data_IF_044073091552
#
_entry.id   IF_044073091552
#
_cell.length_a   1.000
_cell.length_b   1.000
_cell.length_c   1.000
_cell.angle_alpha   90.00
_cell.angle_beta   90.00
_cell.angle_gamma   90.00
#
_symmetry.space_group_name_H-M   'P 1'
#
loop_
_entity.id
_entity.type
_entity.pdbx_description
1 polymer ?
#
# COMPACT_ATOMS: atom_id res chain seq x y z
N UNK A 1 -10.83 9.24 26.48
CA UNK A 1 -9.81 8.57 25.90
C UNK A 1 -8.42 9.70 25.85
N UNK A 2 -7.62 9.18 26.02
CA UNK A 2 -6.27 9.98 25.83
C UNK A 2 -5.83 10.64 24.57
N UNK A 3 -6.46 10.27 23.04
CA UNK A 3 -6.62 11.06 21.86
C UNK A 3 -7.60 11.14 21.31
N UNK A 4 -7.73 12.45 20.60
CA UNK A 4 -9.18 12.79 19.75
C UNK A 4 -8.67 12.51 18.59
N UNK A 5 -9.25 11.50 17.96
CA UNK A 5 -9.08 11.06 16.11
C UNK A 5 -9.92 11.72 15.46
N UNK A 6 -9.47 12.67 14.32
CA UNK A 6 -9.76 13.76 13.48
C UNK A 6 -10.01 13.41 12.14
N UNK A 7 -10.78 13.30 11.14
CA UNK A 7 -10.60 12.96 9.63
C UNK A 7 -10.44 14.61 9.51
N UNK A 8 -9.29 13.81 8.25
CA UNK A 8 -8.48 15.09 7.40
C UNK A 8 -8.84 14.52 6.08
N UNK A 9 -9.49 13.44 5.44
CA UNK A 9 -9.33 13.41 3.93
C UNK A 9 -7.46 13.30 4.03
N UNK A 10 -7.55 13.17 2.13
CA UNK A 10 -6.12 13.51 1.73
C UNK A 10 -5.12 14.74 2.34
N UNK A 11 -5.06 15.25 3.52
CA UNK A 11 -4.46 16.81 3.54
C UNK A 11 -3.33 16.42 4.90
N UNK A 12 -2.90 15.21 4.99
CA UNK A 12 -1.80 14.66 5.94
C UNK A 12 -0.82 15.54 6.30
N UNK A 13 0.11 16.07 4.81
CA UNK A 13 0.67 17.12 4.83
C UNK A 13 0.38 18.13 5.36
N UNK A 14 -1.14 19.56 4.79
CA UNK A 14 -1.38 20.19 4.97
C UNK A 14 -1.48 20.72 6.64
N UNK A 15 -2.53 19.15 6.93
CA UNK A 15 -3.09 19.46 8.42
C UNK A 15 -2.20 18.90 9.71
N UNK A 16 -0.68 18.23 9.07
CA UNK A 16 0.39 18.28 10.26
C UNK A 16 1.30 19.85 9.97
N UNK A 17 1.83 20.28 8.93
CA UNK A 17 2.57 21.37 8.88
C UNK A 17 1.53 22.60 9.24
N UNK A 18 0.46 22.85 9.10
CA UNK A 18 -0.29 23.92 9.83
C UNK A 18 -0.98 23.65 11.35
N UNK A 19 -0.05 23.02 12.05
CA UNK A 19 -0.88 22.42 13.24
C UNK A 19 -2.25 22.31 13.75
N UNK A 20 -2.94 21.64 12.62
CA UNK A 20 -4.36 20.92 12.39
C UNK A 20 -4.55 20.31 13.30
N UNK A 21 -3.34 19.35 13.26
CA UNK A 21 -3.14 17.98 14.20
C UNK A 21 -1.94 17.86 14.72
N UNK A 22 -1.82 17.34 15.89
CA UNK A 22 -0.56 17.05 16.16
C UNK A 22 0.01 15.70 15.70
N UNK A 23 -0.77 14.92 15.33
CA UNK A 23 -0.21 13.73 14.00
C UNK A 23 -1.14 12.90 13.54
N UNK A 24 -0.62 12.74 12.72
CA UNK A 24 -1.11 12.11 10.92
C UNK A 24 -1.23 10.33 11.18
N UNK A 25 -1.82 9.69 10.35
CA UNK A 25 -1.50 8.24 9.98
C UNK A 25 -1.07 8.28 8.69
N UNK A 26 -0.03 8.09 8.29
CA UNK A 26 0.11 7.84 6.82
C UNK A 26 1.18 6.91 6.85
N UNK A 27 1.69 6.75 5.28
CA UNK A 27 2.48 5.53 4.84
C UNK A 27 4.10 6.56 4.94
N UNK A 28 4.82 5.00 5.34
CA UNK A 28 6.27 5.01 4.99
C UNK A 28 6.68 5.16 3.73
N UNK A 29 6.23 4.70 2.62
CA UNK A 29 6.67 5.25 1.18
C UNK A 29 6.31 6.17 0.88
N UNK A 30 5.24 7.44 1.65
CA UNK A 30 4.87 8.33 0.86
C UNK A 30 4.89 9.45 1.64
N UNK A 31 4.26 9.49 2.78
CA UNK A 31 4.14 10.97 3.26
C UNK A 31 5.28 10.49 4.21
N UNK A 32 6.04 9.69 4.53
CA UNK A 32 7.54 10.42 5.23
C UNK A 32 8.59 10.87 4.36
N UNK A 33 8.44 10.47 3.50
CA UNK A 33 8.91 10.76 1.78
C UNK A 33 8.67 12.11 1.51
N UNK A 34 7.65 12.76 1.51
CA UNK A 34 7.18 13.79 0.83
C UNK A 34 7.65 14.95 2.10
N UNK A 35 7.33 14.82 3.49
CA UNK A 35 7.55 15.53 4.39
C UNK A 35 9.04 15.78 4.59
N UNK A 36 10.10 14.71 4.42
CA UNK A 36 11.53 14.56 3.97
C UNK A 36 11.82 15.68 2.64
N UNK A 37 11.31 15.57 1.60
CA UNK A 37 11.53 16.61 0.36
C UNK A 37 11.34 17.56 0.65
N UNK A 38 10.00 18.37 1.46
CA UNK A 38 9.60 19.60 1.86
C UNK A 38 10.22 20.42 3.10
N UNK A 39 11.32 19.58 3.85
CA UNK A 39 12.27 19.91 4.64
C UNK A 39 11.59 19.66 5.80
N UNK A 40 10.39 19.03 6.03
CA UNK A 40 9.81 19.41 7.56
C UNK A 40 9.96 18.59 8.64
N UNK A 41 10.83 18.71 9.46
CA UNK A 41 11.06 17.48 10.23
C UNK A 41 9.84 17.08 10.86
N UNK A 42 9.96 15.43 10.81
CA UNK A 42 9.00 14.41 11.18
C UNK A 42 9.81 13.92 12.19
N UNK A 43 9.05 13.32 12.81
CA UNK A 43 9.01 11.73 13.65
C UNK A 43 8.14 10.74 13.70
N UNK A 44 8.82 9.47 12.61
CA UNK A 44 7.72 8.50 12.25
C UNK A 44 7.59 8.05 13.51
N UNK A 45 6.44 7.37 14.38
CA UNK A 45 6.36 6.55 15.05
C UNK A 45 5.62 4.96 14.45
N UNK A 46 6.22 3.93 14.31
CA UNK A 46 6.26 2.56 13.73
C UNK A 46 4.84 2.10 14.69
N UNK A 47 3.72 1.71 14.00
CA UNK A 47 2.58 1.08 14.60
C UNK A 47 2.81 -0.05 15.12
N UNK A 48 3.81 -1.05 14.99
CA UNK A 48 4.22 -1.53 16.59
C UNK A 48 5.95 -1.97 16.58
N UNK A 49 6.03 -2.25 17.65
CA UNK A 49 7.50 -3.03 17.36
C UNK A 49 7.83 -4.56 16.73
N UNK A 50 8.11 -4.45 15.36
CA UNK A 50 8.35 -5.29 14.81
C UNK A 50 7.06 -5.37 13.68
N UNK A 51 7.17 -6.35 12.69
CA UNK A 51 6.14 -6.66 11.45
C UNK A 51 4.81 -6.91 12.33
N UNK A 52 4.37 -5.97 12.26
CA UNK A 52 2.11 -6.31 11.92
C UNK A 52 2.34 -7.06 11.09
N UNK A 53 1.28 -8.56 11.13
CA UNK A 53 1.18 -9.18 10.40
C UNK A 53 -0.42 -8.94 9.78
N UNK A 54 -0.05 -7.53 9.20
CA UNK A 54 -1.42 -7.23 7.96
C UNK A 54 -1.15 -7.32 6.66
N UNK A 55 -1.71 -7.90 6.34
CA UNK A 55 -2.26 -8.19 4.63
C UNK A 55 -2.28 -6.58 4.13
N UNK A 56 -1.46 -5.98 3.37
CA UNK A 56 -1.80 -4.76 2.65
C UNK A 56 -2.18 -4.39 1.65
N UNK A 57 -2.37 -3.33 1.08
CA UNK A 57 -3.44 -2.99 0.03
C UNK A 57 -3.28 -4.24 -1.18
N UNK A 58 -4.60 -4.68 -2.20
CA UNK A 58 -4.69 -5.84 -2.57
C UNK A 58 -5.55 -5.90 -3.73
N UNK A 59 -5.64 -6.56 -4.46
CA UNK A 59 -6.68 -6.32 -5.64
C UNK A 59 -7.89 -7.18 -4.41
N UNK A 60 -8.91 -6.36 -4.76
CA UNK A 60 -10.19 -7.25 -4.06
C UNK A 60 -11.46 -7.08 -5.22
N UNK A 61 -12.20 -8.88 -4.88
CA UNK A 61 -13.49 -8.60 -5.23
C UNK A 61 -14.10 -9.67 -4.93
N UNK A 62 -15.40 -9.65 -5.34
CA UNK A 62 -16.50 -10.67 -4.47
C UNK A 62 -15.97 -12.27 -5.23
N UNK A 63 -16.45 -13.07 -4.27
CA UNK A 63 -16.19 -14.57 -4.48
C UNK A 63 -17.21 -14.88 -5.76
N UNK A 64 -18.42 -14.30 -5.80
CA UNK A 64 -19.51 -14.42 -6.71
C UNK A 64 -19.00 -13.98 -8.11
N UNK A 65 -18.19 -12.80 -8.10
CA UNK A 65 -17.70 -12.11 -9.32
C UNK A 65 -16.28 -12.94 -9.95
N UNK A 66 -15.47 -13.31 -8.64
CA UNK A 66 -14.55 -14.30 -9.23
C UNK A 66 -14.84 -15.50 -9.72
N UNK A 67 -16.01 -16.54 -9.20
CA UNK A 67 -16.15 -17.81 -9.87
C UNK A 67 -17.07 -17.59 -10.98
N UNK A 68 -17.91 -16.14 -11.55
CA UNK A 68 -18.72 -16.33 -12.49
C UNK A 68 -17.69 -15.86 -13.83
N UNK A 69 -16.46 -14.87 -13.84
CA UNK A 69 -15.69 -14.24 -14.62
C UNK A 69 -13.92 -14.80 -14.25
N UNK A 70 -13.62 -15.82 -14.25
CA UNK A 70 -12.55 -16.29 -14.05
C UNK A 70 -11.21 -15.93 -14.76
N UNK A 71 -11.31 -15.56 -16.06
CA UNK A 71 -10.79 -15.46 -17.17
C UNK A 71 -10.19 -13.66 -17.02
N UNK A 72 -11.09 -12.94 -16.61
CA UNK A 72 -11.38 -11.45 -16.36
C UNK A 72 -10.54 -11.81 -14.97
N UNK A 73 -11.01 -11.63 -14.19
CA UNK A 73 -9.54 -12.00 -13.04
C UNK A 73 -8.35 -12.77 -13.17
N UNK A 74 -8.42 -13.65 -13.97
CA UNK A 74 -6.57 -13.87 -14.22
C UNK A 74 -6.32 -12.74 -14.87
N UNK A 75 -6.68 -11.61 -16.23
CA UNK A 75 -6.61 -10.86 -17.13
C UNK A 75 -5.69 -9.62 -16.19
N UNK A 76 -7.12 -9.29 -15.29
CA UNK A 76 -6.27 -8.31 -14.14
C UNK A 76 -5.51 -8.30 -13.06
N UNK A 77 -5.37 -9.84 -12.83
CA UNK A 77 -4.06 -9.77 -11.66
C UNK A 77 -2.79 -9.88 -12.40
N UNK A 78 -2.80 -10.71 -14.11
CA UNK A 78 -1.62 -10.60 -14.85
C UNK A 78 -1.29 -9.33 -15.27
N UNK A 79 -1.95 -8.10 -15.77
CA UNK A 79 -2.25 -7.00 -16.30
C UNK A 79 -1.39 -6.36 -14.95
N UNK A 80 -1.89 -6.09 -13.95
CA UNK A 80 -1.24 -5.21 -12.41
C UNK A 80 0.20 -6.02 -12.02
N UNK A 81 0.08 -7.33 -12.30
CA UNK A 81 1.72 -7.68 -11.87
C UNK A 81 2.46 -7.69 -12.76
N UNK A 82 2.41 -7.55 -14.35
CA UNK A 82 3.21 -6.90 -15.67
C UNK A 82 3.40 -5.56 -14.97
N UNK A 83 2.20 -4.83 -14.88
CA UNK A 83 2.67 -3.59 -14.63
C UNK A 83 3.44 -2.81 -13.09
N UNK A 84 3.43 -3.90 -12.06
CA UNK A 84 4.16 -3.35 -10.83
C UNK A 84 5.83 -4.07 -11.64
N UNK A 85 5.98 -5.26 -12.16
CA UNK A 85 7.26 -5.90 -12.55
C UNK A 85 7.89 -5.09 -13.69
N UNK A 86 7.10 -4.38 -14.46
CA UNK A 86 7.44 -2.77 -15.48
C UNK A 86 8.35 -1.72 -14.28
N UNK A 87 7.51 -1.16 -13.48
CA UNK A 87 7.86 -0.29 -12.74
C UNK A 87 8.76 -0.42 -11.86
N UNK A 88 9.04 -1.44 -11.46
CA UNK A 88 10.21 -2.25 -10.19
C UNK A 88 11.49 -1.77 -11.47
N UNK A 89 11.69 -2.92 -12.46
CA UNK A 89 12.47 -2.79 -13.23
C UNK A 89 13.14 -1.88 -14.09
N UNK A 90 11.90 -0.48 -14.68
CA UNK A 90 12.09 0.56 -14.91
C UNK A 90 11.16 1.38 -14.68
N UNK A 91 11.24 2.63 -13.09
CA UNK A 91 10.43 3.24 -12.78
C UNK A 91 10.40 4.62 -13.40
N UNK A 92 11.68 5.44 -14.48
CA UNK A 92 11.63 6.00 -15.27
C UNK A 92 10.30 6.28 -16.13
N UNK A 93 9.98 4.96 -16.84
CA UNK A 93 9.74 5.00 -17.95
C UNK A 93 7.95 4.80 -17.09
N UNK A 94 7.66 4.40 -16.40
CA UNK A 94 6.84 3.99 -15.17
C UNK A 94 6.25 5.54 -14.72
N UNK A 95 6.77 6.51 -14.37
CA UNK A 95 6.39 7.64 -14.69
C UNK A 95 6.17 8.54 -15.42
N UNK A 96 7.38 8.47 -17.09
CA UNK A 96 6.90 8.82 -18.13
C UNK A 96 5.23 8.56 -18.39
N UNK A 97 4.93 7.23 -18.49
CA UNK A 97 3.59 6.37 -18.53
C UNK A 97 2.79 7.24 -17.72
N UNK A 98 2.93 7.32 -16.48
CA UNK A 98 1.92 7.92 -15.57
C UNK A 98 2.02 9.69 -16.00
N UNK A 99 2.21 10.15 -16.41
CA UNK A 99 1.99 11.82 -16.74
C UNK A 99 1.45 11.83 -17.87
N UNK A 100 0.77 10.73 -18.63
CA UNK A 100 -0.49 10.81 -19.14
C UNK A 100 -2.01 10.77 -18.46
N UNK A 101 -1.60 9.88 -17.37
CA UNK A 101 -3.00 9.92 -16.75
C UNK A 101 -3.12 10.75 -15.60
N UNK A 102 -2.11 11.18 -14.57
CA UNK A 102 -2.05 12.10 -13.28
C UNK A 102 -2.19 13.42 -13.90
N UNK A 103 -2.82 14.43 -14.00
CA UNK A 103 -2.69 15.72 -13.60
C UNK A 103 -1.33 16.22 -12.77
N UNK A 104 -0.76 17.04 -13.45
CA UNK A 104 0.33 17.83 -12.98
C UNK A 104 1.50 17.38 -13.03
N UNK A 105 1.60 15.63 -13.24
CA UNK A 105 2.54 14.87 -13.25
C UNK A 105 3.91 15.34 -13.83
N UNK A 106 3.80 16.25 -14.95
CA UNK A 106 4.67 16.69 -16.18
C UNK A 106 5.29 17.74 -15.19
N UNK A 107 5.21 18.28 -14.24
CA UNK A 107 6.28 19.27 -13.65
C UNK A 107 7.05 18.13 -13.08
N UNK A 108 8.47 19.24 -13.34
CA UNK A 108 9.81 18.85 -12.34
C UNK A 108 9.67 18.24 -11.04
N UNK A 109 9.14 19.23 -10.16
CA UNK A 109 9.21 19.53 -8.77
C UNK A 109 8.13 17.30 -8.71
N UNK A 110 7.16 17.48 -9.02
CA UNK A 110 5.97 16.54 -9.26
C UNK A 110 6.98 15.29 -9.37
N UNK A 111 7.26 15.10 -10.62
CA UNK A 111 7.83 14.28 -10.83
C UNK A 111 9.10 13.33 -9.56
N UNK A 112 10.04 14.66 -9.39
CA UNK A 112 10.94 14.31 -8.10
C UNK A 112 10.69 13.70 -6.89
N UNK A 113 9.13 14.42 -6.63
CA UNK A 113 8.22 13.56 -5.49
C UNK A 113 7.72 12.33 -5.64
N UNK A 114 7.39 12.16 -6.95
CA UNK A 114 6.64 10.74 -7.61
C UNK A 114 8.12 9.71 -7.62
N UNK A 115 8.92 10.07 -8.17
CA UNK A 115 10.27 9.27 -8.31
C UNK A 115 10.76 8.77 -6.46
N UNK A 116 10.87 9.79 -5.94
CA UNK A 116 11.11 9.36 -4.39
C UNK A 116 10.36 8.22 -3.63
N UNK A 117 8.73 8.51 -3.95
CA UNK A 117 7.76 7.78 -3.51
C UNK A 117 7.95 6.54 -4.12
N UNK A 118 8.07 6.31 -5.75
CA UNK A 118 8.12 5.36 -6.42
C UNK A 118 9.44 4.41 -5.47
N UNK A 119 10.62 5.01 -5.29
CA UNK A 119 11.48 4.55 -4.54
C UNK A 119 11.41 3.56 -3.82
N UNK A 120 10.95 4.33 -2.62
CA UNK A 120 10.43 3.73 -1.62
C UNK A 120 9.35 2.56 -2.06
N UNK A 121 8.39 2.59 -2.50
CA UNK A 121 7.42 1.62 -2.95
C UNK A 121 7.58 0.36 -3.42
N UNK A 122 9.05 0.67 -4.16
CA UNK A 122 9.62 -0.37 -4.82
C UNK A 122 9.87 -1.52 -3.44
N UNK A 123 10.74 -1.27 -2.62
CA UNK A 123 11.31 -2.06 -1.77
C UNK A 123 10.09 -2.55 -0.66
N UNK A 124 8.80 -2.06 -1.30
CA UNK A 124 7.52 -3.04 -0.61
C UNK A 124 6.81 -4.09 -1.42
N UNK A 125 7.34 -3.51 -2.75
CA UNK A 125 6.66 -4.44 -3.77
C UNK A 125 7.65 -5.93 -4.08
N UNK A 126 9.21 -5.53 -3.77
CA UNK A 126 9.71 -6.79 -3.91
C UNK A 126 10.51 -7.81 -2.72
N UNK A 127 10.52 -8.94 -3.38
CA UNK A 127 11.38 -9.43 -2.32
C UNK A 127 12.47 -9.82 -1.88
N UNK A 128 13.18 -10.36 -1.28
CA UNK A 128 14.66 -10.31 -0.47
C UNK A 128 15.22 -10.22 -2.03
N UNK A 129 15.26 -11.18 -2.87
CA UNK A 129 16.19 -11.33 -4.31
C UNK A 129 15.85 -10.40 -5.11
N UNK A 130 14.61 -9.35 -4.77
CA UNK A 130 14.78 -8.48 -6.06
C UNK A 130 13.18 -8.44 -6.77
N UNK A 131 12.88 -9.84 -6.99
CA UNK A 131 11.23 -9.86 -7.43
C UNK A 131 10.18 -9.37 -7.37
N UNK A 132 9.18 -8.84 -7.92
CA UNK A 132 7.82 -8.87 -7.68
C UNK A 132 7.11 -10.31 -7.34
N UNK A 133 6.30 -10.32 -6.55
CA UNK A 133 5.84 -11.70 -5.88
C UNK A 133 4.28 -10.92 -5.51
N UNK A 134 3.07 -11.84 -6.22
CA UNK A 134 2.14 -11.18 -6.19
C UNK A 134 1.04 -12.15 -5.55
N UNK A 135 1.67 -13.49 -5.01
CA UNK A 135 1.10 -14.14 -4.28
C UNK A 135 0.91 -14.30 -2.88
N UNK A 136 -0.22 -14.31 -2.27
CA UNK A 136 -0.40 -14.18 -0.55
C UNK A 136 0.41 -15.40 0.15
N UNK A 137 0.61 -15.20 0.98
CA UNK A 137 1.22 -15.87 2.25
C UNK A 137 -0.07 -16.38 3.24
N UNK A 138 -0.33 -17.58 3.29
CA UNK A 138 -1.44 -18.31 4.24
C UNK A 138 -1.05 -18.51 5.39
N UNK A 139 0.28 -18.03 6.24
CA UNK A 139 0.72 -17.94 7.18
C UNK A 139 0.88 -16.60 7.60
N UNK A 140 0.38 -15.71 6.87
CA UNK A 140 0.53 -13.92 6.82
C UNK A 140 -0.78 -13.81 7.36
N UNK A 141 -1.94 -14.49 6.45
CA UNK A 141 -3.44 -14.42 6.48
C UNK A 141 -3.80 -14.75 8.18
N UNK A 142 -3.32 -16.26 8.55
CA UNK A 142 -3.42 -16.82 10.05
C UNK A 142 -2.95 -15.58 11.12
N UNK A 143 -1.88 -15.58 10.95
CA UNK A 143 -1.24 -13.96 11.80
C UNK A 143 -2.17 -13.11 11.66
N UNK A 144 -2.52 -12.69 10.90
CA UNK A 144 -3.33 -11.32 10.41
C UNK A 144 -5.22 -11.49 11.26
N UNK A 145 -5.43 -12.90 11.23
CA UNK A 145 -6.53 -12.93 12.18
C UNK A 145 -6.33 -13.55 13.80
N UNK A 146 -5.70 -14.05 13.85
CA UNK A 146 -5.06 -13.96 15.64
C UNK A 146 -4.67 -12.49 15.82
N UNK A 147 -3.96 -11.96 15.07
CA UNK A 147 -3.26 -10.17 15.63
C UNK A 147 -4.76 -9.78 15.98
N UNK A 148 -5.76 -9.81 15.06
CA UNK A 148 -7.00 -9.11 14.86
C UNK A 148 -7.96 -9.22 16.65
N UNK A 149 -7.94 -10.54 16.38
CA UNK A 149 -8.70 -10.91 17.25
C UNK A 149 -7.97 -10.68 18.59
N UNK A 150 -6.79 -11.16 18.66
CA UNK A 150 -6.16 -10.04 20.39
C UNK A 150 -6.25 -8.98 20.37
N UNK A 151 -6.28 -7.85 19.20
CA UNK A 151 -6.35 -6.62 19.35
C UNK A 151 -7.95 -6.08 20.06
N UNK A 152 -8.73 -7.39 19.90
CA UNK A 152 -10.22 -6.83 19.93
C UNK A 152 -10.58 -6.11 18.58
N UNK A 153 -9.93 -6.30 17.29
CA UNK A 153 -10.29 -5.45 15.63
C UNK A 153 -11.57 -6.36 15.54
N UNK A 154 -11.64 -7.28 15.66
CA UNK A 154 -12.69 -8.46 15.43
C UNK A 154 -13.26 -9.28 16.99
N UNK A 155 -14.53 -9.32 17.02
CA UNK A 155 -15.49 -9.95 18.31
C UNK A 155 -14.19 -11.06 18.55
N UNK A 156 -14.52 -12.08 17.40
CA UNK A 156 -13.56 -13.54 17.52
C UNK A 156 -12.59 -13.29 16.46
N UNK A 157 -12.18 -14.59 16.54
CA UNK A 157 -10.92 -14.60 15.47
C UNK A 157 -11.98 -15.68 14.49
N UNK A 158 -11.62 -15.00 12.91
CA UNK A 158 -12.33 -15.17 11.86
C UNK A 158 -11.67 -16.23 11.13
N UNK A 159 -12.00 -17.33 10.50
CA UNK A 159 -11.38 -17.92 9.17
C UNK A 159 -10.85 -17.32 8.16
N UNK A 160 -9.30 -16.64 7.90
CA UNK A 160 -8.84 -16.46 6.58
C UNK A 160 -9.01 -17.14 5.27
N UNK A 161 -9.01 -18.31 5.47
CA UNK A 161 -8.85 -19.21 4.52
C UNK A 161 -10.25 -18.67 3.48
N UNK A 162 -11.65 -17.95 3.87
CA UNK A 162 -11.89 -17.34 2.45
C UNK A 162 -12.05 -15.87 1.71
N UNK A 163 -10.52 -15.35 2.88
CA UNK A 163 -10.42 -14.47 2.40
C UNK A 163 -9.39 -14.07 1.16
N UNK A 164 -8.69 -14.68 0.66
CA UNK A 164 -8.09 -14.37 -0.40
C UNK A 164 -7.76 -16.19 -1.33
N UNK A 165 -7.19 -15.77 -2.13
CA UNK A 165 -7.15 -16.62 -3.46
C UNK A 165 -5.92 -16.71 -4.30
N UNK A 166 -4.89 -17.70 -4.35
CA UNK A 166 -4.02 -17.93 -5.01
C UNK A 166 -4.17 -18.35 -6.71
N UNK A 167 -5.46 -18.64 -6.68
CA UNK A 167 -5.89 -19.90 -7.94
C UNK A 167 -6.14 -19.18 -8.74
N UNK A 168 -5.90 -17.50 -9.13
CA UNK A 168 -5.74 -16.25 -10.33
C UNK A 168 -4.65 -16.07 -10.95
N UNK A 169 -3.47 -16.30 -9.71
CA UNK A 169 -2.29 -16.11 -10.29
C UNK A 169 -1.58 -16.94 -11.54
N UNK A 170 -1.11 -16.53 -12.28
CA UNK A 170 -0.94 -17.19 -13.69
C UNK A 170 -0.39 -16.73 -14.72
#
# INVERSE_FOLDING_TARGET
SDVQVKEIGYTQQAALTTGKVDAIVGFSNNEAVQFGLAGFATRSLPIASGTVPLVGASLITTADYAKANPEVVRAVVAGTLAGITTTVADPDHALEVSTTYVPGLSEASAQTAAKATLTATNALWTTADGKVDGSFDAAQWSDMADFMAAQGLTGERVDPTPAFSNAYLG
#
